data_IF_062915190538
#
_entry.id   IF_062915190538
#
_cell.length_a   1.000
_cell.length_b   1.000
_cell.length_c   1.000
_cell.angle_alpha   90.00
_cell.angle_beta   90.00
_cell.angle_gamma   90.00
#
_symmetry.space_group_name_H-M   'P 1'
#
loop_
_entity.id
_entity.type
_entity.pdbx_description
1 polymer ?
#
# COMPACT_ATOMS: atom_id res chain seq x y z
N UNK A 1 50.44 8.53 14.71
CA UNK A 1 49.59 7.20 13.78
C UNK A 1 48.39 6.49 14.56
N UNK A 2 48.62 6.55 15.56
CA UNK A 2 46.97 7.00 16.63
C UNK A 2 45.79 7.13 16.21
N UNK A 3 45.74 8.27 15.44
CA UNK A 3 44.34 8.78 14.86
C UNK A 3 43.86 7.93 13.58
N UNK A 4 44.56 7.42 12.66
CA UNK A 4 44.30 6.62 11.71
C UNK A 4 43.71 5.13 12.31
N UNK A 5 44.26 4.38 13.13
CA UNK A 5 44.20 3.07 13.08
C UNK A 5 43.00 3.10 13.93
N UNK A 6 42.02 4.29 14.62
CA UNK A 6 40.83 4.46 15.15
C UNK A 6 39.82 4.91 13.62
N UNK A 7 40.09 5.30 12.92
CA UNK A 7 39.17 5.63 11.79
C UNK A 7 38.82 4.27 11.08
N UNK A 8 40.07 3.46 11.07
CA UNK A 8 40.09 1.52 10.35
C UNK A 8 39.26 0.55 11.08
N UNK A 9 39.46 0.97 12.71
CA UNK A 9 38.87 0.46 13.26
C UNK A 9 37.36 0.02 14.07
N UNK A 10 36.84 1.99 13.22
CA UNK A 10 35.29 1.98 13.41
C UNK A 10 34.54 1.52 12.30
N UNK A 11 35.35 1.45 10.97
CA UNK A 11 34.84 1.24 10.12
C UNK A 11 34.25 -0.36 10.00
N UNK A 12 35.44 -1.41 10.29
CA UNK A 12 34.90 -2.80 10.27
C UNK A 12 33.75 -2.98 11.07
N UNK A 13 33.73 -2.18 12.38
CA UNK A 13 32.72 -2.19 13.40
C UNK A 13 31.14 -2.20 12.59
N UNK A 14 31.42 -0.97 12.14
CA UNK A 14 29.72 -0.76 11.27
C UNK A 14 29.11 -1.76 10.45
N UNK A 15 30.45 -2.22 9.73
CA UNK A 15 29.59 -3.25 8.61
C UNK A 15 29.52 -4.65 9.38
N UNK A 16 30.41 -5.19 10.26
CA UNK A 16 29.78 -6.29 10.65
C UNK A 16 28.36 -6.10 11.60
N UNK A 17 27.95 -5.08 12.23
CA UNK A 17 26.73 -4.71 12.43
C UNK A 17 25.21 -5.03 11.81
N UNK A 18 25.92 -4.45 10.26
CA UNK A 18 25.11 -4.22 9.39
C UNK A 18 24.33 -5.70 8.86
N UNK A 19 25.17 -6.75 8.27
CA UNK A 19 25.07 -8.09 8.02
C UNK A 19 24.08 -8.96 9.31
N UNK A 20 24.18 -8.75 10.53
CA UNK A 20 23.45 -9.53 11.81
C UNK A 20 21.97 -8.98 11.81
N UNK A 21 21.55 -8.29 11.50
CA UNK A 21 20.44 -7.49 11.39
C UNK A 21 19.83 -7.94 9.85
N UNK A 22 20.15 -8.76 8.92
CA UNK A 22 19.61 -8.66 7.54
C UNK A 22 18.88 -9.88 7.66
N UNK A 23 18.76 -11.15 8.75
CA UNK A 23 18.21 -12.33 8.52
C UNK A 23 16.09 -11.78 8.74
N UNK A 24 15.59 -11.00 8.30
CA UNK A 24 14.17 -11.39 7.88
C UNK A 24 13.79 -12.40 7.13
N UNK A 25 13.76 -13.23 7.58
CA UNK A 25 12.74 -14.25 6.82
C UNK A 25 12.21 -14.41 5.55
N UNK A 26 12.90 -14.73 4.97
CA UNK A 26 12.19 -15.48 3.47
C UNK A 26 10.75 -16.08 3.92
N UNK A 27 9.70 -15.34 4.08
CA UNK A 27 8.14 -15.76 4.36
C UNK A 27 8.37 -16.81 2.95
N UNK A 28 8.25 -17.97 2.99
CA UNK A 28 7.76 -18.99 1.75
C UNK A 28 6.64 -18.98 1.83
N UNK A 29 5.89 -18.64 0.42
CA UNK A 29 3.92 -18.12 0.46
C UNK A 29 3.27 -19.89 0.83
N UNK A 30 2.66 -19.88 1.86
CA UNK A 30 1.55 -20.78 2.24
C UNK A 30 0.79 -20.51 0.77
N UNK A 31 0.37 -21.83 0.39
CA UNK A 31 -0.65 -22.12 -0.15
C UNK A 31 -2.00 -21.30 0.22
N UNK A 32 -2.32 -20.00 -0.13
CA UNK A 32 -3.50 -19.88 0.18
C UNK A 32 -4.72 -20.29 -0.43
N UNK A 33 -5.51 -20.58 -0.11
CA UNK A 33 -6.69 -20.96 -0.73
C UNK A 33 -7.39 -19.80 -1.28
N UNK A 34 -7.45 -20.33 -3.51
CA UNK A 34 -7.96 -18.90 -3.84
C UNK A 34 -8.74 -18.14 -3.37
N UNK A 35 -8.57 -16.93 -3.35
CA UNK A 35 -9.27 -15.92 -2.73
C UNK A 35 -11.09 -15.44 -3.46
N UNK A 36 -11.92 -15.15 -2.33
CA UNK A 36 -13.35 -14.85 -2.82
C UNK A 36 -13.03 -13.80 -3.56
N UNK A 37 -13.32 -13.77 -5.30
CA UNK A 37 -13.56 -12.11 -5.44
C UNK A 37 -15.02 -11.84 -5.13
N UNK A 38 -15.48 -10.23 -5.40
CA UNK A 38 -16.79 -9.68 -4.99
C UNK A 38 -16.06 -8.74 -5.34
N UNK A 39 -16.94 -8.67 -6.71
CA UNK A 39 -17.30 -7.15 -7.68
C UNK A 39 -18.88 -6.01 -7.26
N UNK A 40 -18.39 -5.42 -6.62
CA UNK A 40 -19.78 -4.15 -6.50
C UNK A 40 -19.48 -3.39 -7.39
N UNK A 41 -20.65 -3.27 -8.21
CA UNK A 41 -20.92 -1.79 -9.18
C UNK A 41 -22.20 -1.03 -8.71
N UNK A 42 -21.85 0.22 -8.70
CA UNK A 42 -23.19 1.12 -8.57
C UNK A 42 -23.73 1.57 -10.05
N UNK A 43 -24.62 1.78 -10.01
CA UNK A 43 -25.36 2.41 -11.35
C UNK A 43 -25.48 4.31 -11.02
N UNK A 44 -24.97 4.97 -12.39
CA UNK A 44 -25.01 5.95 -12.63
C UNK A 44 -24.22 7.07 -11.55
N UNK A 45 -23.18 6.43 -10.40
CA UNK A 45 -22.24 7.34 -9.50
C UNK A 45 -21.44 7.89 -10.12
N UNK A 46 -21.46 9.26 -9.58
CA UNK A 46 -20.07 10.11 -9.81
C UNK A 46 -19.42 9.70 -9.29
N UNK A 47 -18.02 10.46 -9.93
CA UNK A 47 -16.56 9.56 -9.28
C UNK A 47 -15.73 10.66 -7.79
N UNK A 48 -16.46 11.50 -8.18
CA UNK A 48 -16.72 12.37 -7.12
C UNK A 48 -17.49 12.61 -5.91
N UNK A 49 -18.53 12.13 -5.91
CA UNK A 49 -19.60 11.85 -4.89
C UNK A 49 -19.59 10.93 -3.72
N UNK A 50 -18.47 11.25 -3.42
CA UNK A 50 -18.12 10.03 -2.21
C UNK A 50 -17.03 10.91 -1.04
N UNK A 51 -17.32 10.06 0.18
CA UNK A 51 -16.92 11.44 0.75
C UNK A 51 -14.65 11.53 1.30
N UNK A 52 -14.82 9.87 0.66
CA UNK A 52 -13.26 9.90 0.32
C UNK A 52 -12.61 10.03 -0.69
N UNK A 53 -13.44 10.87 -1.84
CA UNK A 53 -13.17 12.05 -3.22
C UNK A 53 -13.19 13.04 -2.13
N UNK A 54 -13.62 13.75 -1.30
CA UNK A 54 -13.65 15.37 -0.99
C UNK A 54 -14.80 16.03 -0.99
N UNK A 55 -15.72 15.22 -1.01
CA UNK A 55 -17.30 15.61 -1.03
C UNK A 55 -17.41 15.60 0.21
N UNK A 56 -17.73 16.86 0.41
CA UNK A 56 -18.25 17.45 2.19
C UNK A 56 -19.99 17.39 2.42
N UNK A 57 -20.82 17.38 1.08
CA UNK A 57 -22.10 16.91 1.14
C UNK A 57 -22.77 15.22 0.85
N UNK A 58 -21.54 14.35 0.97
CA UNK A 58 -21.74 12.79 0.89
C UNK A 58 -21.26 12.06 1.54
N UNK A 59 -21.79 11.11 2.75
CA UNK A 59 -21.70 10.78 3.72
C UNK A 59 -21.35 9.28 3.54
N UNK A 60 -19.99 8.38 2.86
CA UNK A 60 -20.35 7.06 2.78
C UNK A 60 -19.23 6.63 3.11
N UNK A 61 -19.43 6.43 4.78
CA UNK A 61 -18.26 5.78 5.73
C UNK A 61 -17.98 4.41 5.26
N UNK A 62 -18.53 3.06 4.50
CA UNK A 62 -17.78 1.95 4.51
C UNK A 62 -17.47 1.98 2.97
N UNK A 63 -17.66 3.06 2.08
CA UNK A 63 -16.96 3.29 0.95
C UNK A 63 -15.43 4.08 1.48
N UNK A 64 -15.50 4.74 2.26
CA UNK A 64 -14.21 5.25 2.88
C UNK A 64 -13.34 4.84 3.92
N UNK A 65 -14.03 3.60 4.27
CA UNK A 65 -13.46 2.27 4.71
C UNK A 65 -12.51 1.20 3.84
N UNK A 66 -13.40 1.33 2.65
CA UNK A 66 -12.57 0.11 1.74
C UNK A 66 -11.98 0.88 1.06
N UNK A 67 -11.99 2.38 1.23
CA UNK A 67 -10.66 3.07 0.39
C UNK A 67 -9.66 3.09 0.82
N UNK A 68 -9.69 3.46 2.68
CA UNK A 68 -8.49 3.68 3.88
C UNK A 68 -7.61 1.81 3.95
N UNK A 69 -8.48 1.00 3.93
CA UNK A 69 -8.10 -0.40 4.32
C UNK A 69 -7.03 -0.89 2.64
N UNK A 70 -7.96 -0.78 1.23
CA UNK A 70 -7.18 -0.55 0.32
C UNK A 70 -6.55 0.32 -0.88
N UNK A 71 -6.82 -0.09 -1.89
CA UNK A 71 -6.43 0.79 -2.99
C UNK A 71 -7.53 1.55 -4.14
N UNK A 72 -7.53 3.14 -3.68
CA UNK A 72 -8.68 3.64 -4.56
C UNK A 72 -7.82 4.05 -5.89
N UNK A 73 -8.48 3.84 -7.15
CA UNK A 73 -8.08 5.10 -7.91
C UNK A 73 -8.46 6.28 -8.72
N UNK A 74 -7.76 6.69 -8.41
CA UNK A 74 -8.37 8.75 -8.45
C UNK A 74 -8.73 8.53 -9.75
N UNK A 75 -8.04 7.95 -10.91
CA UNK A 75 -8.34 8.18 -12.25
C UNK A 75 -8.84 7.16 -13.04
N UNK A 76 -10.33 6.62 -12.64
CA UNK A 76 -10.99 5.43 -12.82
C UNK A 76 -11.95 6.28 -14.33
N UNK A 77 -11.83 5.92 -15.49
CA UNK A 77 -12.33 6.15 -16.94
C UNK A 77 -13.56 5.26 -17.08
N UNK A 78 -14.65 5.58 -17.18
CA UNK A 78 -15.57 4.51 -18.02
C UNK A 78 -15.27 4.78 -19.66
N UNK A 79 -15.12 3.72 -20.80
CA UNK A 79 -15.35 3.92 -22.00
C UNK A 79 -16.28 4.55 -22.48
N UNK A 80 -17.55 3.20 -22.38
CA UNK A 80 -18.68 4.11 -22.34
C UNK A 80 -19.67 4.29 -21.58
N UNK A 81 -20.07 5.89 -21.18
CA UNK A 81 -20.66 6.30 -20.16
C UNK A 81 -22.08 5.98 -20.33
N UNK A 82 -23.05 4.74 -20.98
CA UNK A 82 -23.97 4.68 -20.91
C UNK A 82 -24.52 3.52 -20.13
N UNK A 83 -25.71 3.35 -20.00
CA UNK A 83 -26.31 1.94 -19.54
C UNK A 83 -27.23 1.24 -20.35
N UNK A 84 -26.52 -0.03 -21.20
CA UNK A 84 -27.42 -0.94 -21.49
C UNK A 84 -28.26 -1.60 -21.33
#
# INVERSE_FOLDING_TARGET
MIRRAIIQSAGLAVLVVLCLTGSSACKSGEVSNPPNILIITTDQQHARLMSCAGEEFVSTPNMDRLAASGVRFENAYCANPVCV
#
